data_IF_784194577738
#
_entry.id   IF_784194577738
#
_cell.length_a   1.000
_cell.length_b   1.000
_cell.length_c   1.000
_cell.angle_alpha   90.00
_cell.angle_beta   90.00
_cell.angle_gamma   90.00
#
_symmetry.space_group_name_H-M   'P 1'
#
loop_
_entity.id
_entity.type
_entity.pdbx_description
1 polymer ?
#
# COMPACT_ATOMS: atom_id res chain seq x y z
N UNK A 1 -62.85 9.74 -43.50
CA UNK A 1 -62.46 8.85 -42.46
C UNK A 1 -61.71 7.32 -43.37
N UNK A 2 -60.49 6.93 -42.59
CA UNK A 2 -59.97 5.36 -42.72
C UNK A 2 -59.39 4.98 -43.95
N UNK A 3 -58.58 5.08 -44.48
CA UNK A 3 -57.80 3.69 -43.68
C UNK A 3 -56.81 3.49 -44.59
N UNK A 4 -55.32 3.46 -43.55
CA UNK A 4 -54.23 3.15 -43.66
C UNK A 4 -54.11 1.71 -44.19
N UNK A 5 -52.78 1.29 -45.52
CA UNK A 5 -52.79 0.11 -45.96
C UNK A 5 -50.96 0.37 -46.10
N UNK A 6 -49.95 0.03 -45.17
CA UNK A 6 -48.78 0.41 -45.24
C UNK A 6 -47.68 -1.27 -46.02
N UNK A 7 -47.10 -1.38 -47.35
CA UNK A 7 -46.33 -2.37 -47.50
C UNK A 7 -44.93 -2.05 -46.60
N UNK A 8 -44.53 -2.83 -45.72
CA UNK A 8 -43.35 -3.18 -45.38
C UNK A 8 -42.11 -2.78 -45.84
N UNK A 9 -41.22 -2.00 -45.99
CA UNK A 9 -39.77 -2.14 -46.74
C UNK A 9 -38.60 -2.41 -46.06
N UNK A 10 -38.22 -3.62 -45.51
CA UNK A 10 -37.15 -3.83 -44.73
C UNK A 10 -36.26 -3.30 -44.80
N UNK A 11 -35.44 -2.28 -44.16
CA UNK A 11 -34.16 -1.62 -44.29
C UNK A 11 -32.91 -2.21 -43.70
N UNK A 12 -32.13 -3.30 -44.49
CA UNK A 12 -31.66 -3.92 -43.83
C UNK A 12 -29.96 -3.41 -43.97
N UNK A 13 -29.72 -2.44 -42.97
CA UNK A 13 -28.63 -2.04 -42.38
C UNK A 13 -27.78 -2.96 -41.30
N UNK A 14 -26.91 -3.50 -42.74
CA UNK A 14 -25.47 -4.02 -41.69
C UNK A 14 -24.88 -3.00 -41.36
N UNK A 15 -24.92 -3.78 -39.98
CA UNK A 15 -23.42 -2.71 -38.94
C UNK A 15 -22.22 -3.73 -39.47
N UNK A 16 -21.56 -2.68 -40.37
CA UNK A 16 -20.05 -2.98 -39.99
C UNK A 16 -19.58 -2.42 -38.60
N UNK A 17 -19.81 -3.44 -37.64
CA UNK A 17 -18.99 -3.70 -36.09
C UNK A 17 -17.54 -3.49 -36.66
N UNK A 18 -17.26 -2.31 -37.28
CA UNK A 18 -15.55 -2.41 -37.09
C UNK A 18 -15.45 -3.23 -35.53
N UNK A 19 -14.72 -4.12 -34.97
CA UNK A 19 -13.89 -4.21 -34.11
C UNK A 19 -12.64 -3.60 -33.86
N UNK A 20 -12.90 -2.37 -33.71
CA UNK A 20 -11.45 -1.75 -32.85
C UNK A 20 -11.05 -2.85 -31.80
N UNK A 21 -10.24 -3.96 -31.71
CA UNK A 21 -9.95 -4.12 -30.91
C UNK A 21 -8.88 -3.26 -30.41
N UNK A 22 -9.09 -2.26 -29.92
CA UNK A 22 -8.27 -1.64 -28.80
C UNK A 22 -7.65 -3.04 -27.48
N UNK A 23 -6.57 -3.14 -28.13
CA UNK A 23 -5.57 -3.79 -27.09
C UNK A 23 -4.90 -2.29 -26.50
N UNK A 24 -5.75 -2.45 -25.53
CA UNK A 24 -5.15 -1.88 -24.53
C UNK A 24 -4.21 -2.47 -23.67
N UNK A 25 -2.65 -2.64 -23.96
CA UNK A 25 -2.14 -3.48 -23.06
C UNK A 25 -2.16 -2.06 -22.11
N UNK A 26 -3.21 -2.47 -21.25
CA UNK A 26 -3.55 -1.96 -20.08
C UNK A 26 -1.96 -2.10 -18.98
N UNK A 27 -1.38 -1.15 -18.61
CA UNK A 27 -0.56 -1.05 -17.58
C UNK A 27 -1.09 -1.97 -16.25
N UNK A 28 -0.34 -3.25 -16.80
CA UNK A 28 -0.38 -4.33 -15.75
C UNK A 28 0.42 -3.58 -14.45
N UNK A 29 0.34 -2.70 -13.66
CA UNK A 29 0.46 -1.93 -12.46
C UNK A 29 0.02 -2.61 -11.21
N UNK A 30 0.42 -3.57 -10.16
CA UNK A 30 0.11 -4.10 -9.16
C UNK A 30 -0.74 -2.50 -8.11
N UNK A 31 -1.28 -3.14 -7.91
CA UNK A 31 -2.74 -2.10 -6.79
C UNK A 31 -1.32 -1.82 -5.96
N UNK A 32 -0.85 -0.68 -5.84
CA UNK A 32 -0.13 0.23 -4.53
C UNK A 32 -1.29 0.63 -3.85
N UNK A 33 -1.63 -0.30 -2.79
CA UNK A 33 -2.30 0.32 -1.50
C UNK A 33 -1.64 1.69 -1.49
N UNK A 34 -2.07 2.68 -0.85
CA UNK A 34 -1.31 4.20 -0.59
C UNK A 34 -0.90 3.36 1.15
N UNK A 35 0.54 3.70 0.95
CA UNK A 35 1.38 3.49 2.30
C UNK A 35 1.76 4.74 2.43
N UNK A 36 1.01 5.35 3.48
CA UNK A 36 1.49 6.60 4.10
C UNK A 36 1.08 6.50 5.50
N UNK A 37 1.98 7.01 6.04
CA UNK A 37 2.32 6.94 7.35
C UNK A 37 2.50 8.33 8.04
N UNK A 38 1.54 8.25 9.59
CA UNK A 38 1.23 9.08 9.96
C UNK A 38 2.22 9.10 11.35
N UNK A 39 2.79 9.78 11.91
CA UNK A 39 3.94 10.04 12.77
C UNK A 39 3.16 11.21 14.23
N UNK A 40 3.51 10.62 15.35
CA UNK A 40 3.24 11.55 16.07
C UNK A 40 4.14 11.64 17.39
N UNK A 41 4.67 12.82 17.62
CA UNK A 41 6.08 12.58 18.33
C UNK A 41 5.60 12.58 19.83
N UNK A 42 5.86 12.83 21.06
CA UNK A 42 5.26 12.98 23.01
C UNK A 42 6.79 13.84 23.10
N UNK A 43 6.76 13.92 24.05
CA UNK A 43 7.87 14.79 24.76
C UNK A 43 7.57 13.57 25.59
N UNK A 44 8.33 13.84 27.33
CA UNK A 44 8.82 12.80 28.14
C UNK A 44 7.25 12.33 29.44
N UNK A 45 6.28 13.17 28.85
CA UNK A 45 5.44 12.64 29.86
C UNK A 45 4.38 12.48 28.89
N UNK A 46 4.31 12.37 27.76
CA UNK A 46 3.63 11.63 26.87
C UNK A 46 2.77 12.95 25.82
N UNK A 47 2.89 13.72 26.63
CA UNK A 47 1.77 15.02 25.84
C UNK A 47 2.53 15.13 24.23
N UNK A 48 1.56 15.65 23.04
CA UNK A 48 2.23 15.96 21.55
C UNK A 48 2.50 16.84 21.44
N UNK A 49 3.73 16.67 20.73
CA UNK A 49 5.00 17.98 20.04
C UNK A 49 3.94 18.17 18.94
N UNK A 50 4.22 19.22 18.44
CA UNK A 50 3.00 20.31 17.32
C UNK A 50 4.13 19.54 16.48
N UNK A 51 3.13 19.30 15.42
CA UNK A 51 3.71 18.86 13.85
C UNK A 51 4.66 20.12 12.88
N UNK A 52 3.86 20.96 13.48
CA UNK A 52 4.39 22.32 12.64
C UNK A 52 5.81 22.80 12.92
N UNK A 53 5.69 22.99 14.39
CA UNK A 53 6.98 23.28 14.43
C UNK A 53 8.03 22.55 14.72
N UNK A 54 7.87 20.93 14.91
CA UNK A 54 9.14 20.06 14.37
C UNK A 54 9.54 20.63 12.70
N UNK A 55 8.93 20.67 11.60
CA UNK A 55 8.61 21.04 10.70
C UNK A 55 9.64 22.37 10.56
N UNK A 56 9.06 23.26 10.85
CA UNK A 56 9.31 25.00 10.88
C UNK A 56 11.29 24.71 11.66
N UNK A 57 11.48 23.95 12.59
CA UNK A 57 12.79 24.41 13.33
C UNK A 57 13.68 22.94 13.00
N UNK A 58 13.02 22.37 10.96
CA UNK A 58 13.77 21.28 10.70
C UNK A 58 14.18 19.92 11.99
N UNK A 59 13.40 20.04 12.98
CA UNK A 59 13.33 19.13 13.76
C UNK A 59 13.14 17.87 13.43
N UNK A 60 12.56 17.98 12.33
CA UNK A 60 11.99 16.24 11.86
C UNK A 60 12.36 15.88 10.72
N UNK A 61 12.57 15.15 10.04
CA UNK A 61 13.43 14.68 8.97
C UNK A 61 12.78 13.35 8.71
N UNK A 62 12.80 13.01 7.50
CA UNK A 62 13.21 11.68 7.17
C UNK A 62 13.45 11.29 5.84
N UNK A 63 14.95 10.54 5.69
CA UNK A 63 15.43 10.28 5.02
C UNK A 63 15.36 8.51 4.15
N UNK A 64 15.21 8.54 3.01
CA UNK A 64 15.22 7.02 2.35
C UNK A 64 16.54 6.33 2.31
N UNK A 65 16.81 5.38 2.80
CA UNK A 65 18.16 4.40 2.86
C UNK A 65 18.48 4.18 1.51
N UNK A 66 17.00 4.06 0.34
CA UNK A 66 17.59 3.86 -0.67
C UNK A 66 17.87 5.02 -2.07
N UNK A 67 19.28 5.50 -1.65
CA UNK A 67 19.58 6.66 -2.49
C UNK A 67 19.83 7.76 -1.49
N UNK A 68 19.59 7.96 0.00
CA UNK A 68 19.82 8.83 0.77
C UNK A 68 19.09 9.78 0.65
N UNK A 69 17.80 10.02 -0.06
CA UNK A 69 17.05 11.16 -0.17
C UNK A 69 16.16 11.69 0.78
N UNK A 70 16.06 12.85 1.25
CA UNK A 70 14.83 13.28 2.27
C UNK A 70 13.61 12.92 1.70
N UNK A 71 12.60 12.12 2.37
CA UNK A 71 11.44 12.23 1.57
C UNK A 71 10.61 13.00 2.05
N UNK A 72 9.41 13.89 1.55
CA UNK A 72 8.42 14.54 1.60
C UNK A 72 7.71 14.21 2.89
N UNK A 73 8.17 15.15 3.53
CA UNK A 73 7.00 15.43 4.76
C UNK A 73 6.34 16.53 5.16
N UNK A 74 4.80 16.22 5.22
CA UNK A 74 3.97 17.47 5.74
C UNK A 74 2.75 16.71 6.96
N UNK A 75 2.14 17.77 7.36
CA UNK A 75 1.37 17.74 8.17
C UNK A 75 -0.03 17.51 8.03
N UNK A 76 -0.82 17.04 8.36
CA UNK A 76 -2.36 16.42 8.00
C UNK A 76 -2.97 16.30 9.35
N UNK A 77 -4.71 16.64 9.48
CA UNK A 77 -5.62 16.37 10.34
C UNK A 77 -6.08 15.12 10.48
N UNK A 78 -5.82 14.13 10.76
CA UNK A 78 -6.43 13.09 11.18
C UNK A 78 -7.54 12.55 12.48
N UNK A 79 -8.52 12.53 12.06
CA UNK A 79 -9.73 12.37 13.77
C UNK A 79 -9.58 12.71 14.54
N UNK A 80 -8.98 14.39 13.81
CA UNK A 80 -8.89 15.60 14.90
C UNK A 80 -7.25 15.65 15.32
N UNK A 81 -6.19 14.66 15.26
CA UNK A 81 -4.62 14.95 15.61
C UNK A 81 -4.16 15.53 14.50
N UNK A 82 -3.65 16.20 14.40
CA UNK A 82 -2.62 17.16 13.92
C UNK A 82 -1.25 16.16 13.93
N UNK A 83 -0.92 15.38 12.88
CA UNK A 83 0.17 14.63 12.50
C UNK A 83 0.97 14.93 11.74
N UNK A 84 2.53 14.48 11.39
CA UNK A 84 3.55 14.35 9.76
C UNK A 84 3.28 13.53 9.56
N UNK A 85 3.31 13.38 8.14
CA UNK A 85 2.73 12.28 7.18
C UNK A 85 3.44 12.23 6.19
N UNK A 86 4.02 10.88 5.60
CA UNK A 86 4.85 11.11 4.29
C UNK A 86 5.16 9.43 3.60
N UNK A 87 5.65 9.45 2.81
CA UNK A 87 5.34 7.69 2.06
C UNK A 87 6.67 7.35 2.50
N UNK A 88 6.95 6.31 3.20
CA UNK A 88 8.23 5.26 2.66
C UNK A 88 8.39 4.74 1.57
N UNK A 89 9.32 4.76 1.23
CA UNK A 89 9.98 3.74 -0.08
C UNK A 89 9.48 2.66 0.00
N UNK A 90 9.15 2.19 -1.58
CA UNK A 90 8.75 1.05 -1.52
C UNK A 90 10.06 0.16 -1.75
N UNK A 91 10.03 -1.22 -1.02
CA UNK A 91 10.62 -2.70 -1.68
C UNK A 91 11.21 -2.59 -3.07
N UNK A 92 12.13 -3.22 -3.11
CA UNK A 92 12.79 -2.72 -4.63
C UNK A 92 11.59 -3.86 -5.41
N UNK A 93 12.40 -2.56 -6.60
CA UNK A 93 11.41 -2.47 -7.68
C UNK A 93 10.85 -4.48 -8.36
N UNK A 94 12.16 -5.39 -7.79
CA UNK A 94 12.51 -6.52 -8.27
C UNK A 94 11.50 -8.05 -7.76
N UNK A 95 10.98 -6.62 -6.57
CA UNK A 95 9.88 -7.27 -5.50
C UNK A 95 8.42 -7.67 -6.62
N UNK A 96 8.71 -6.82 -7.42
CA UNK A 96 7.52 -6.27 -8.44
C UNK A 96 7.87 -7.40 -9.61
N UNK A 97 8.85 -7.21 -10.10
CA UNK A 97 9.18 -8.32 -11.79
C UNK A 97 9.36 -9.94 -11.05
N UNK A 98 9.23 -10.08 -9.88
CA UNK A 98 8.74 -11.38 -9.75
C UNK A 98 7.62 -12.15 -9.64
N UNK A 99 6.78 -11.39 -10.09
CA UNK A 99 5.15 -11.56 -9.91
C UNK A 99 5.21 -12.28 -11.86
N UNK A 100 4.80 -12.92 -12.06
CA UNK A 100 4.82 -13.55 -13.11
C UNK A 100 3.63 -13.12 -14.05
N UNK A 101 3.37 -12.18 -15.45
CA UNK A 101 2.90 -11.77 -16.23
C UNK A 101 1.04 -12.58 -15.53
N UNK A 102 0.08 -11.49 -16.11
CA UNK A 102 -0.99 -12.10 -16.12
C UNK A 102 -1.38 -13.54 -16.78
N UNK A 103 -0.78 -13.39 -18.02
CA UNK A 103 -0.92 -14.53 -18.88
C UNK A 103 -0.47 -15.73 -18.24
N UNK A 104 0.38 -16.05 -17.44
CA UNK A 104 0.98 -17.17 -16.69
C UNK A 104 -0.17 -18.18 -15.66
N UNK A 105 -1.23 -17.01 -15.18
CA UNK A 105 -2.11 -17.24 -14.31
C UNK A 105 -3.23 -17.71 -15.27
N UNK A 106 -3.12 -17.59 -16.25
CA UNK A 106 -4.47 -17.96 -17.53
C UNK A 106 -4.13 -19.45 -18.38
N UNK A 107 -4.44 -20.56 -17.32
CA UNK A 107 -4.13 -21.76 -17.65
C UNK A 107 -5.28 -22.08 -18.05
N UNK A 108 -5.87 -22.75 -19.08
CA UNK A 108 -6.64 -23.42 -19.41
C UNK A 108 -7.84 -23.83 -18.67
N UNK A 109 -8.96 -22.75 -18.59
CA UNK A 109 -10.27 -22.99 -17.93
C UNK A 109 -10.75 -24.49 -17.69
N UNK A 110 -11.09 -25.18 -16.49
CA UNK A 110 -11.46 -26.31 -16.62
C UNK A 110 -12.80 -26.35 -16.90
N UNK A 111 -13.61 -27.43 -17.23
CA UNK A 111 -14.72 -27.76 -17.49
C UNK A 111 -15.69 -27.02 -16.15
N UNK A 112 -15.58 -26.75 -15.26
CA UNK A 112 -16.20 -26.15 -14.01
C UNK A 112 -16.57 -25.14 -14.07
N UNK A 113 -15.53 -23.94 -15.17
CA UNK A 113 -15.41 -22.61 -15.47
C UNK A 113 -14.16 -22.11 -13.98
N UNK A 114 -13.26 -22.75 -13.29
CA UNK A 114 -11.84 -22.48 -13.04
C UNK A 114 -11.36 -22.07 -13.84
N UNK A 115 -9.98 -21.12 -14.00
CA UNK A 115 -8.99 -21.12 -14.56
C UNK A 115 -8.08 -21.88 -13.65
N UNK A 116 -7.19 -22.67 -14.52
CA UNK A 116 -6.28 -23.39 -14.27
C UNK A 116 -4.86 -23.08 -13.08
N UNK A 117 -4.60 -22.29 -12.34
CA UNK A 117 -2.84 -21.58 -12.03
C UNK A 117 -3.50 -20.89 -10.33
N UNK A 118 -5.04 -20.69 -10.51
CA UNK A 118 -4.92 -19.70 -9.22
C UNK A 118 -5.43 -20.33 -7.76
N UNK A 119 -4.32 -21.14 -6.94
CA UNK A 119 -4.82 -21.95 -5.65
C UNK A 119 -4.72 -21.38 -4.38
N UNK A 120 -5.02 -21.70 -3.64
CA UNK A 120 -4.32 -21.59 -1.91
C UNK A 120 -2.40 -21.21 -1.90
N UNK A 121 -2.62 -22.56 -2.54
CA UNK A 121 -0.90 -22.89 -2.13
C UNK A 121 -0.05 -21.97 -3.76
N UNK A 122 -0.64 -21.06 -4.70
CA UNK A 122 -0.27 -20.38 -5.47
C UNK A 122 -0.12 -19.07 -4.89
N UNK A 123 -1.09 -18.55 -4.08
CA UNK A 123 -1.18 -17.28 -3.27
C UNK A 123 -0.29 -17.45 -1.89
N UNK A 124 -0.10 -18.86 -1.42
CA UNK A 124 1.20 -18.84 -0.21
C UNK A 124 2.57 -18.67 -1.00
N UNK A 125 2.51 -19.14 -2.05
CA UNK A 125 4.07 -19.47 -2.74
C UNK A 125 3.91 -17.74 -2.95
N UNK A 126 3.60 -17.01 -3.79
CA UNK A 126 2.95 -15.40 -4.41
C UNK A 126 3.77 -15.01 -2.88
N UNK A 127 3.04 -14.80 -1.86
CA UNK A 127 3.52 -14.10 -0.38
C UNK A 127 4.82 -14.75 -0.14
N UNK A 128 5.19 -16.17 -0.43
CA UNK A 128 6.56 -16.31 0.40
C UNK A 128 7.70 -15.92 -0.01
N UNK A 129 7.66 -16.17 -1.79
CA UNK A 129 8.43 -14.96 -2.64
C UNK A 129 8.56 -13.31 -2.28
N UNK A 130 7.88 -13.06 -2.63
CA UNK A 130 7.49 -11.68 -1.92
C UNK A 130 8.11 -11.20 -0.24
N UNK A 131 8.27 -12.02 0.56
CA UNK A 131 8.56 -12.30 2.11
C UNK A 131 10.14 -12.26 1.68
N UNK A 132 10.21 -13.23 0.72
CA UNK A 132 12.16 -13.57 0.80
C UNK A 132 13.03 -12.42 0.12
N UNK A 133 12.15 -11.55 -0.63
CA UNK A 133 12.62 -10.90 -1.73
C UNK A 133 12.88 -9.44 -1.36
N UNK A 134 12.84 -9.52 -0.29
CA UNK A 134 12.93 -8.27 0.44
C UNK A 134 11.86 -7.48 0.49
N UNK A 135 10.52 -7.43 1.21
CA UNK A 135 9.40 -6.82 1.78
C UNK A 135 9.60 -6.16 2.41
N UNK A 136 10.83 -4.93 2.55
CA UNK A 136 11.00 -4.47 3.40
C UNK A 136 11.27 -2.82 2.69
N UNK A 137 11.75 -1.69 3.44
CA UNK A 137 11.93 -0.77 3.33
C UNK A 137 12.66 0.04 4.77
N UNK A 138 14.04 0.43 4.43
CA UNK A 138 14.90 1.25 5.41
C UNK A 138 14.69 2.98 5.04
N UNK A 139 14.77 3.53 6.67
CA UNK A 139 14.56 5.03 6.44
C UNK A 139 15.68 5.10 7.92
N UNK A 140 15.71 6.72 7.66
CA UNK A 140 16.40 7.27 9.32
C UNK A 140 15.18 8.21 9.52
N UNK A 141 14.43 8.49 10.66
CA UNK A 141 13.87 9.36 11.18
C UNK A 141 14.76 9.96 11.66
N UNK A 142 14.95 11.22 11.82
CA UNK A 142 16.04 12.42 12.22
C UNK A 142 14.86 13.16 13.23
N UNK A 143 14.57 13.26 14.55
CA UNK A 143 13.81 14.14 15.76
C UNK A 143 14.72 14.46 16.36
N UNK A 144 14.29 15.98 16.38
CA UNK A 144 15.86 17.11 17.02
C UNK A 144 16.64 16.66 17.42
N UNK A 145 17.23 16.17 15.83
CA UNK A 145 18.98 15.79 15.67
C UNK A 145 18.76 14.57 15.77
N UNK A 146 18.37 13.36 16.42
CA UNK A 146 18.31 12.13 16.92
C UNK A 146 18.55 11.28 15.71
N UNK A 147 18.86 10.48 15.69
CA UNK A 147 18.40 9.90 14.23
C UNK A 147 18.45 8.12 14.73
N UNK A 148 17.35 7.97 14.25
CA UNK A 148 16.38 6.62 14.41
C UNK A 148 16.03 5.81 13.24
N UNK A 149 16.73 4.84 12.98
CA UNK A 149 16.63 3.70 12.12
C UNK A 149 15.22 2.95 12.46
N UNK A 150 14.84 2.89 11.09
CA UNK A 150 13.59 2.34 11.14
C UNK A 150 13.40 1.49 9.91
N UNK A 151 12.69 0.18 9.87
CA UNK A 151 12.11 -0.68 8.91
C UNK A 151 11.04 -0.86 8.65
N UNK A 152 10.36 -0.66 7.84
CA UNK A 152 8.79 -0.49 7.15
C UNK A 152 9.15 -1.80 6.60
N UNK A 153 7.86 -2.64 7.03
CA UNK A 153 8.02 -4.20 6.47
C UNK A 153 6.41 -4.16 6.09
N UNK A 154 6.48 -4.82 4.72
CA UNK A 154 5.65 -5.02 3.67
C UNK A 154 4.65 -6.49 3.50
N UNK A 155 3.34 -6.50 3.48
CA UNK A 155 2.80 -7.57 3.38
C UNK A 155 2.55 -7.39 1.99
N UNK A 156 2.67 -8.80 1.05
CA UNK A 156 2.19 -8.87 -0.16
C UNK A 156 0.11 -9.00 -0.20
N UNK A 157 -0.45 -8.78 -0.69
CA UNK A 157 -2.17 -8.48 -0.55
C UNK A 157 -2.97 -9.03 -2.25
N UNK A 158 -3.55 -10.30 -2.18
CA UNK A 158 -4.06 -10.55 -3.18
C UNK A 158 -5.19 -10.39 -2.52
N UNK A 159 -6.74 -9.93 -3.95
CA UNK A 159 -7.90 -10.38 -3.89
C UNK A 159 -8.02 -11.28 -4.34
N UNK A 160 -8.39 -12.58 -3.66
CA UNK A 160 -8.26 -13.51 -4.13
C UNK A 160 -9.92 -13.49 -5.03
N UNK A 161 -10.50 -13.08 -4.58
CA UNK A 161 -11.83 -13.05 -5.36
C UNK A 161 -11.56 -12.50 -7.00
N UNK A 162 -11.76 -11.60 -6.84
CA UNK A 162 -11.44 -10.67 -7.99
C UNK A 162 -10.05 -11.15 -8.85
N UNK A 163 -9.12 -11.73 -8.12
CA UNK A 163 -7.84 -12.33 -8.80
C UNK A 163 -8.07 -13.80 -9.84
N UNK A 164 -9.10 -14.29 -8.91
CA UNK A 164 -9.58 -15.52 -9.57
C UNK A 164 -10.38 -15.47 -10.78
N UNK A 165 -11.21 -14.73 -10.76
CA UNK A 165 -11.79 -14.28 -12.04
C UNK A 165 -11.10 -13.19 -13.09
N UNK A 166 -10.39 -12.49 -12.93
CA UNK A 166 -9.57 -11.40 -13.90
C UNK A 166 -8.24 -12.02 -13.99
N UNK A 167 -7.55 -12.56 -13.48
CA UNK A 167 -6.14 -12.90 -13.42
C UNK A 167 -5.04 -11.70 -13.43
N UNK A 168 -5.79 -10.31 -13.01
CA UNK A 168 -5.35 -8.93 -13.45
C UNK A 168 -4.49 -8.70 -11.93
N UNK A 169 -2.71 -7.92 -12.48
CA UNK A 169 -2.24 -7.37 -11.42
C UNK A 169 -2.54 -6.37 -10.42
N UNK A 170 -4.12 -5.78 -11.31
CA UNK A 170 -4.82 -4.63 -10.35
C UNK A 170 -5.12 -5.14 -9.03
N UNK A 171 -5.49 -6.71 -9.19
CA UNK A 171 -6.17 -7.30 -7.99
C UNK A 171 -4.76 -7.86 -7.01
N UNK A 172 -3.76 -7.21 -6.80
CA UNK A 172 -2.69 -7.58 -6.01
C UNK A 172 -1.92 -6.50 -5.75
N UNK A 173 -1.50 -6.25 -4.37
CA UNK A 173 -0.62 -5.42 -3.68
C UNK A 173 -0.10 -5.73 -2.98
N UNK A 174 0.28 -4.17 -2.52
CA UNK A 174 1.66 -4.25 -1.43
C UNK A 174 0.99 -2.91 -0.32
N UNK A 175 0.96 -3.72 1.07
CA UNK A 175 0.40 -3.45 2.20
C UNK A 175 1.20 -3.18 3.43
N UNK A 176 1.77 -1.88 3.49
CA UNK A 176 2.15 -1.48 4.91
C UNK A 176 1.71 -2.43 5.83
N UNK A 177 2.94 -3.14 6.96
CA UNK A 177 1.87 -3.76 8.42
C UNK A 177 2.38 -3.66 9.13
N UNK A 178 4.26 -3.68 8.96
CA UNK A 178 4.70 -3.84 10.44
C UNK A 178 5.70 -2.59 10.18
N UNK A 179 6.09 -1.90 11.57
CA UNK A 179 6.94 -0.95 11.67
C UNK A 179 7.87 -1.65 12.78
N UNK A 180 9.75 -1.87 12.38
CA UNK A 180 10.34 -2.03 13.24
C UNK A 180 11.40 -0.72 13.59
N UNK A 181 11.76 -1.07 15.06
CA UNK A 181 13.04 -0.16 15.48
C UNK A 181 13.56 -0.14 17.05
N UNK A 182 15.09 -0.68 16.70
CA UNK A 182 15.14 -0.65 17.70
C UNK A 182 15.18 -2.16 18.33
N UNK A 183 14.48 -2.87 17.57
CA UNK A 183 13.97 -4.54 18.51
C UNK A 183 12.67 -4.35 18.82
N UNK A 184 11.90 -3.45 18.90
CA UNK A 184 10.49 -3.43 18.90
C UNK A 184 10.21 -3.32 17.40
N UNK A 185 9.08 -4.03 17.70
CA UNK A 185 7.96 -4.20 16.37
C UNK A 185 6.75 -3.58 16.96
N UNK A 186 5.65 -2.70 15.69
CA UNK A 186 4.78 -1.95 16.02
C UNK A 186 3.36 -2.59 14.68
N UNK A 187 2.59 -3.07 14.79
CA UNK A 187 1.40 -3.98 13.66
C UNK A 187 0.29 -2.70 13.86
N UNK A 188 0.84 -1.18 13.08
CA UNK A 188 -0.54 -0.45 13.26
C UNK A 188 -1.90 -0.67 12.19
N UNK A 189 -1.81 -1.78 11.70
CA UNK A 189 -3.06 -2.26 11.03
C UNK A 189 -4.31 -2.58 12.21
N UNK A 190 -4.07 -2.79 12.76
CA UNK A 190 -5.03 -3.27 13.82
C UNK A 190 -5.80 -2.32 14.85
N UNK A 191 -5.07 -0.87 14.31
CA UNK A 191 -5.16 0.13 15.61
C UNK A 191 -6.07 1.32 15.04
N UNK A 192 -5.37 1.44 13.73
CA UNK A 192 -6.27 3.03 13.76
C UNK A 192 -6.64 3.07 11.96
N UNK A 193 -7.88 3.23 11.30
CA UNK A 193 -8.14 3.07 9.60
C UNK A 193 -6.66 3.72 8.64
N UNK A 194 -5.81 3.61 9.10
CA UNK A 194 -4.39 4.81 8.67
C UNK A 194 -3.09 4.19 9.43
N UNK A 195 -2.12 4.07 9.20
CA UNK A 195 -0.76 3.77 9.38
C UNK A 195 -0.18 4.30 10.41
N UNK A 196 -0.41 4.49 11.49
CA UNK A 196 0.35 5.62 12.76
C UNK A 196 1.24 5.15 13.96
N UNK A 197 2.53 5.66 13.52
CA UNK A 197 3.57 5.29 14.81
C UNK A 197 3.71 6.23 15.71
N UNK A 198 3.89 6.06 16.73
CA UNK A 198 4.12 7.21 17.77
C UNK A 198 5.98 6.99 18.56
N UNK A 199 6.25 8.30 18.49
CA UNK A 199 7.81 8.34 19.09
C UNK A 199 7.52 8.86 20.45
N UNK A 200 8.05 8.99 21.74
CA UNK A 200 8.04 9.11 23.15
C UNK A 200 9.61 9.50 23.36
N UNK A 201 9.75 11.06 23.54
CA UNK A 201 11.10 11.23 24.42
C UNK A 201 11.66 10.22 25.31
N UNK A 202 12.94 10.15 25.41
CA UNK A 202 13.25 9.17 26.65
C UNK A 202 14.73 10.01 27.00
N UNK A 203 14.64 10.56 27.87
CA UNK A 203 16.31 11.01 27.64
C UNK A 203 16.82 11.74 27.02
N UNK A 204 17.95 11.40 26.32
CA UNK A 204 18.51 12.32 25.11
C UNK A 204 17.78 11.40 23.61
N UNK A 205 16.87 10.53 23.66
CA UNK A 205 16.68 9.66 22.72
C UNK A 205 15.04 10.03 23.06
N UNK A 206 14.51 9.03 21.78
CA UNK A 206 13.18 8.79 21.33
C UNK A 206 12.91 7.05 21.22
N UNK A 207 11.77 6.65 21.98
CA UNK A 207 11.45 5.33 21.29
C UNK A 207 10.45 5.33 20.86
N UNK A 208 9.57 4.04 19.93
CA UNK A 208 8.65 4.20 19.61
C UNK A 208 7.46 3.27 20.60
N UNK A 209 6.44 3.68 20.78
CA UNK A 209 5.54 3.28 21.53
C UNK A 209 4.24 2.87 20.80
N UNK A 210 3.39 1.90 21.43
CA UNK A 210 2.20 1.32 20.70
C UNK A 210 1.64 2.30 21.22
N UNK A 211 0.77 2.64 20.11
CA UNK A 211 -0.54 3.56 20.62
C UNK A 211 -1.54 3.20 21.33
N UNK A 212 -1.88 1.77 21.31
CA UNK A 212 -2.90 1.22 21.67
C UNK A 212 -2.41 0.98 23.08
N UNK A 213 -1.52 0.26 23.49
CA UNK A 213 -0.45 0.12 25.11
C UNK A 213 -0.05 1.46 26.01
N UNK A 214 -0.28 2.61 25.34
CA UNK A 214 0.17 4.07 25.89
C UNK A 214 -0.15 4.02 27.17
N UNK A 215 -1.33 3.30 28.03
CA UNK A 215 -1.70 3.59 28.73
C UNK A 215 -1.98 1.92 29.82
N UNK A 216 -1.08 1.29 29.59
CA UNK A 216 -0.33 0.21 31.19
C UNK A 216 0.88 -0.18 31.37
N UNK A 217 1.18 1.24 31.78
CA UNK A 217 2.44 1.01 33.06
C UNK A 217 1.53 0.71 34.01
N UNK A 218 1.27 -0.13 34.98
CA UNK A 218 1.10 -0.39 36.32
C UNK A 218 2.13 -0.79 36.86
#
# INVERSE_FOLDING_TARGET
>A
MKHLRIPLLAALTALFVVACGSNSDADDSAFVVENTVYVQVQDEDGQPIDPDELLKDNKFSVIGQKGGKALDVRTEVMYGDKLLVFSPEFPLKHSFDMFPPSHDAKGATRSDGRRNGITEEYIAKMRKRFATAGGHSEAEISIDGVKIPIIFNYSFFIDASKFLSSGSRSDTGVELRIVSCEGKSVDPNMSFSYFRIQFRKKGQGYTIVDPFYANHDF
#
